data_IF_287513195339
#
_entry.id   IF_287513195339
#
_cell.length_a   1.000
_cell.length_b   1.000
_cell.length_c   1.000
_cell.angle_alpha   90.00
_cell.angle_beta   90.00
_cell.angle_gamma   90.00
#
_symmetry.space_group_name_H-M   'P 1'
#
loop_
_entity.id
_entity.type
_entity.pdbx_description
1 polymer ?
#
# COMPACT_ATOMS: atom_id res chain seq x y z
N UNK A 1 59.84 22.76 19.63
CA UNK A 1 59.25 21.83 20.22
C UNK A 1 57.61 21.70 19.07
N UNK A 2 56.98 21.60 18.41
CA UNK A 2 55.74 21.86 17.62
C UNK A 2 54.65 21.17 18.13
N UNK A 3 53.70 21.16 18.23
CA UNK A 3 52.40 20.73 18.89
C UNK A 3 51.66 20.60 17.69
N UNK A 4 51.02 19.33 17.25
CA UNK A 4 50.39 19.26 16.01
C UNK A 4 48.83 19.56 16.85
N UNK A 5 48.33 20.27 16.32
CA UNK A 5 46.44 19.47 16.73
C UNK A 5 45.98 19.25 15.56
N UNK A 6 45.18 17.89 15.91
CA UNK A 6 44.60 16.37 15.25
C UNK A 6 43.42 16.97 15.32
N UNK A 7 42.89 17.82 13.72
CA UNK A 7 41.80 17.71 13.21
C UNK A 7 40.75 16.21 13.08
N UNK A 8 39.98 16.36 14.22
CA UNK A 8 39.04 15.22 14.08
C UNK A 8 37.91 15.87 12.49
N UNK A 9 37.61 14.50 11.37
CA UNK A 9 37.09 14.62 10.53
C UNK A 9 35.92 13.95 11.15
N UNK A 10 34.90 14.36 10.83
CA UNK A 10 33.91 13.48 10.99
C UNK A 10 32.86 12.69 9.29
N UNK A 11 32.77 11.65 9.56
CA UNK A 11 32.57 11.11 8.51
C UNK A 11 30.72 10.84 8.02
N UNK A 12 30.71 12.71 6.87
CA UNK A 12 29.62 13.03 6.52
C UNK A 12 28.88 11.47 5.64
N UNK A 13 28.07 10.52 6.14
CA UNK A 13 27.71 9.80 4.83
C UNK A 13 26.45 10.92 4.18
N UNK A 14 26.78 11.74 3.61
CA UNK A 14 26.15 12.77 2.15
C UNK A 14 26.26 11.14 1.21
N UNK A 15 24.85 10.56 0.98
CA UNK A 15 24.38 9.68 -0.40
C UNK A 15 23.22 10.55 -0.91
N UNK A 16 23.93 11.95 -1.82
CA UNK A 16 22.78 12.44 -2.77
C UNK A 16 22.66 11.01 -3.33
N UNK A 17 21.96 10.45 -4.15
CA UNK A 17 21.23 9.80 -5.48
C UNK A 17 20.92 11.41 -6.03
N UNK A 18 21.31 11.36 -7.22
CA UNK A 18 20.70 12.34 -7.89
C UNK A 18 19.17 12.54 -8.18
N UNK A 19 18.90 13.62 -7.86
CA UNK A 19 17.58 14.21 -8.35
C UNK A 19 17.37 14.14 -9.81
N UNK A 20 17.03 12.88 -10.22
CA UNK A 20 16.16 13.23 -11.50
C UNK A 20 15.14 13.76 -11.43
N UNK A 21 14.00 14.98 -11.83
CA UNK A 21 12.60 15.32 -12.14
C UNK A 21 11.74 13.88 -12.32
N UNK A 22 11.23 13.47 -10.96
CA UNK A 22 10.43 12.39 -11.15
C UNK A 22 9.34 12.75 -12.65
N UNK A 23 9.66 12.09 -13.49
CA UNK A 23 8.53 12.42 -14.43
C UNK A 23 7.56 11.58 -14.86
N UNK A 24 7.11 10.80 -13.91
CA UNK A 24 6.40 9.79 -13.73
C UNK A 24 5.68 9.44 -12.53
N UNK A 25 4.15 9.47 -12.35
CA UNK A 25 3.64 9.26 -10.97
C UNK A 25 4.05 7.84 -10.17
N UNK A 26 4.30 8.09 -9.18
CA UNK A 26 5.33 6.86 -8.57
C UNK A 26 4.89 6.65 -6.91
N UNK A 27 4.78 5.57 -6.31
CA UNK A 27 4.04 5.06 -5.21
C UNK A 27 5.17 4.30 -5.08
N UNK A 28 6.36 4.46 -3.52
CA UNK A 28 7.31 4.05 -2.97
C UNK A 28 7.34 3.92 -1.68
N UNK A 29 7.13 2.35 -0.82
CA UNK A 29 7.61 2.33 0.23
C UNK A 29 8.89 2.75 0.65
N UNK A 30 9.12 2.93 2.21
CA UNK A 30 10.32 3.13 2.22
C UNK A 30 10.45 2.05 3.32
N UNK A 31 12.00 1.43 3.00
CA UNK A 31 12.78 0.50 3.27
C UNK A 31 12.41 0.43 5.69
N UNK A 32 11.59 -0.03 6.28
CA UNK A 32 11.44 -0.30 7.13
C UNK A 32 10.16 -0.48 7.62
N UNK A 33 9.15 -1.35 6.87
CA UNK A 33 7.57 -2.01 7.28
C UNK A 33 7.84 -3.00 8.10
N UNK A 34 7.40 -2.40 9.69
CA UNK A 34 7.16 -2.71 10.81
C UNK A 34 6.18 -3.49 11.10
N UNK A 35 6.05 -5.40 11.09
CA UNK A 35 5.17 -5.96 12.07
C UNK A 35 4.71 -5.65 13.60
N UNK A 36 3.45 -5.70 13.80
CA UNK A 36 2.86 -5.08 15.15
C UNK A 36 2.38 -6.44 15.61
N UNK A 37 2.45 -6.99 16.67
CA UNK A 37 1.75 -7.41 17.12
C UNK A 37 0.25 -6.95 18.30
N UNK A 38 -0.98 -7.51 17.72
CA UNK A 38 -1.61 -6.60 18.69
C UNK A 38 -2.28 -5.72 18.03
N UNK A 39 -3.20 -4.52 18.56
CA UNK A 39 -3.56 -3.16 18.55
C UNK A 39 -2.98 -2.25 18.52
N UNK A 40 -3.23 -1.06 17.89
CA UNK A 40 -2.62 0.30 17.57
C UNK A 40 -3.21 0.80 16.97
N UNK A 41 -2.97 2.30 16.80
CA UNK A 41 -3.64 3.13 15.27
C UNK A 41 -5.50 2.88 14.89
N UNK A 42 -5.89 2.59 16.19
CA UNK A 42 -7.57 2.10 16.05
C UNK A 42 -7.73 0.61 15.17
N UNK A 43 -6.60 0.35 15.30
CA UNK A 43 -6.87 -1.11 14.66
C UNK A 43 -7.03 -2.47 15.61
N UNK A 44 -7.83 -3.02 15.82
CA UNK A 44 -8.48 -3.97 17.14
C UNK A 44 -7.69 -5.56 16.03
N UNK A 45 -6.75 -5.01 15.65
CA UNK A 45 -6.03 -6.83 14.64
C UNK A 45 -4.34 -6.16 14.99
N UNK A 46 -3.63 -6.97 15.07
CA UNK A 46 -2.17 -7.20 14.42
C UNK A 46 -2.22 -6.22 12.90
N UNK A 47 -0.82 -6.08 12.84
CA UNK A 47 -0.82 -4.85 11.49
C UNK A 47 0.70 -4.52 11.38
N UNK A 48 0.81 -4.23 9.99
CA UNK A 48 2.24 -3.75 9.45
C UNK A 48 2.12 -2.33 9.39
N UNK A 49 3.12 -1.51 9.42
CA UNK A 49 2.66 -0.40 9.38
C UNK A 49 4.35 0.37 9.17
N UNK A 50 4.26 1.71 8.38
CA UNK A 50 5.51 2.03 7.54
C UNK A 50 5.46 3.52 6.75
N UNK A 51 6.47 3.84 5.90
CA UNK A 51 6.05 4.97 5.52
C UNK A 51 5.91 4.58 3.53
N UNK A 52 5.17 5.50 3.11
CA UNK A 52 4.84 5.44 1.48
C UNK A 52 5.44 6.82 1.05
N UNK A 53 5.92 7.14 0.08
CA UNK A 53 6.07 8.16 -0.68
C UNK A 53 5.31 8.12 -2.23
N UNK A 54 4.49 9.13 -1.94
CA UNK A 54 3.50 9.53 -3.45
C UNK A 54 4.15 11.04 -4.36
N UNK A 55 4.76 10.56 -5.39
CA UNK A 55 5.04 11.54 -6.09
C UNK A 55 3.91 11.39 -7.31
N UNK A 56 3.37 12.55 -7.50
CA UNK A 56 2.37 13.03 -8.71
C UNK A 56 2.35 14.31 -9.52
N UNK A 57 2.75 14.38 -10.82
CA UNK A 57 3.13 15.01 -11.47
C UNK A 57 1.36 15.69 -12.12
N UNK A 58 0.47 14.61 -12.48
CA UNK A 58 -0.55 14.87 -12.98
C UNK A 58 -1.76 13.77 -11.94
N UNK A 59 -3.15 14.23 -12.72
CA UNK A 59 -4.43 13.68 -11.66
C UNK A 59 -4.62 12.38 -12.15
N UNK A 60 -4.58 11.33 -11.60
CA UNK A 60 -4.85 9.92 -12.43
C UNK A 60 -6.20 10.16 -12.26
N UNK A 61 -6.75 9.49 -13.47
CA UNK A 61 -8.38 9.22 -13.77
C UNK A 61 -8.40 8.26 -13.03
N UNK A 62 -9.33 8.48 -11.73
CA UNK A 62 -9.58 6.98 -10.49
C UNK A 62 -10.91 6.29 -11.34
N UNK A 63 -11.48 7.43 -12.19
CA UNK A 63 -12.63 5.82 -12.56
C UNK A 63 -11.80 4.96 -13.38
N UNK A 64 -10.71 5.19 -14.14
CA UNK A 64 -10.35 3.93 -15.30
C UNK A 64 -9.60 3.36 -14.45
N UNK A 65 -8.95 3.47 -13.14
CA UNK A 65 -8.16 2.44 -12.49
C UNK A 65 -9.60 1.53 -11.52
N UNK A 66 -10.44 2.40 -11.11
CA UNK A 66 -11.41 1.62 -10.39
C UNK A 66 -12.54 0.47 -10.95
N UNK A 67 -12.55 0.87 -12.53
CA UNK A 67 -13.02 -0.08 -13.30
C UNK A 67 -11.91 -1.29 -13.66
N UNK A 68 -10.74 -1.31 -13.67
CA UNK A 68 -9.71 -1.65 -14.26
C UNK A 68 -9.48 -2.99 -12.57
N UNK A 69 -9.83 -2.34 -11.83
CA UNK A 69 -9.22 -3.04 -10.54
C UNK A 69 -10.72 -3.84 -10.24
N UNK A 70 -11.97 -3.56 -10.31
CA UNK A 70 -12.99 -4.28 -10.08
C UNK A 70 -13.16 -5.26 -11.06
N UNK A 71 -12.47 -5.62 -12.07
CA UNK A 71 -12.39 -7.16 -12.88
C UNK A 71 -11.21 -8.13 -12.31
N UNK A 72 -10.91 -7.61 -10.96
CA UNK A 72 -9.77 -8.63 -10.54
C UNK A 72 -10.21 -8.92 -8.60
N UNK A 73 -10.79 -7.92 -8.35
CA UNK A 73 -11.45 -7.74 -7.04
C UNK A 73 -12.96 -7.72 -6.48
N UNK A 74 -13.36 -8.87 -6.15
CA UNK A 74 -15.11 -8.60 -5.71
C UNK A 74 -15.48 -7.96 -4.98
N UNK A 75 -15.02 -7.48 -4.27
CA UNK A 75 -15.43 -6.53 -3.14
C UNK A 75 -15.41 -4.96 -3.72
N UNK A 76 -16.66 -4.40 -3.30
CA UNK A 76 -17.37 -2.76 -4.48
C UNK A 76 -15.91 -2.10 -3.18
N UNK A 77 -16.06 -1.22 -4.27
CA UNK A 77 -15.11 0.09 -3.52
C UNK A 77 -16.16 0.94 -2.64
N UNK A 78 -15.58 1.39 -1.51
CA UNK A 78 -16.66 2.46 -0.72
C UNK A 78 -17.58 3.79 -1.05
N UNK A 79 -19.04 3.96 -1.06
CA UNK A 79 -19.39 5.25 -1.72
C UNK A 79 -18.63 6.11 -1.97
N UNK A 80 -17.77 6.48 -0.64
CA UNK A 80 -17.31 7.80 -0.65
C UNK A 80 -15.84 7.40 -0.04
N UNK A 81 -14.76 7.94 -0.44
CA UNK A 81 -13.22 8.38 0.12
C UNK A 81 -13.55 9.47 1.23
N UNK A 82 -12.94 9.45 2.07
CA UNK A 82 -13.06 11.38 2.62
C UNK A 82 -12.00 12.07 3.00
N UNK A 83 -11.28 12.41 1.50
CA UNK A 83 -10.22 12.85 1.67
C UNK A 83 -10.45 13.66 -0.03
N UNK A 84 -10.16 15.09 0.08
CA UNK A 84 -10.36 16.02 -1.14
C UNK A 84 -8.34 15.76 -1.73
N UNK A 85 -8.02 15.09 -1.01
CA UNK A 85 -6.15 15.30 -1.40
C UNK A 85 -6.09 14.28 -2.98
N UNK A 86 -5.68 14.33 -3.77
CA UNK A 86 -6.10 12.86 -4.61
C UNK A 86 -4.60 12.36 -4.19
N UNK A 87 -3.69 12.36 -3.63
CA UNK A 87 -2.92 11.66 -2.98
C UNK A 87 -3.28 10.59 -2.02
N UNK A 88 -3.88 11.30 -1.33
CA UNK A 88 -4.22 10.69 -0.18
C UNK A 88 -5.71 9.34 -0.81
N UNK A 89 -6.20 10.07 -1.25
CA UNK A 89 -7.49 9.46 -2.26
C UNK A 89 -6.96 8.13 -3.10
N UNK A 90 -5.95 8.37 -3.45
CA UNK A 90 -5.19 7.14 -4.27
C UNK A 90 -4.26 5.93 -3.03
N UNK A 91 -4.37 6.47 -2.05
CA UNK A 91 -3.26 5.67 -1.05
C UNK A 91 -4.67 5.14 -0.42
N UNK A 92 -5.74 5.76 0.17
CA UNK A 92 -7.13 4.96 0.23
C UNK A 92 -7.80 3.93 -0.89
N UNK A 93 -7.45 3.95 -1.44
CA UNK A 93 -7.80 2.58 -2.90
C UNK A 93 -6.71 2.02 -2.72
N UNK A 94 -5.51 2.13 -2.71
CA UNK A 94 -4.73 1.46 -2.47
C UNK A 94 -4.60 0.51 -1.49
N UNK A 95 -5.19 0.94 0.09
CA UNK A 95 -5.11 0.07 1.19
C UNK A 95 -6.28 -0.86 0.86
N UNK A 96 -7.79 -0.09 0.10
CA UNK A 96 -9.19 -0.60 0.37
C UNK A 96 -8.11 -2.01 -0.74
N UNK A 97 -7.97 -2.21 -2.13
CA UNK A 97 -7.74 -3.13 -3.08
C UNK A 97 -6.63 -3.82 -2.03
N UNK A 98 -5.53 -3.88 -1.22
CA UNK A 98 -4.36 -4.43 -0.52
C UNK A 98 -5.72 -5.54 0.11
N UNK A 99 -6.26 -4.48 1.19
CA UNK A 99 -7.32 -5.13 2.33
C UNK A 99 -8.27 -6.67 1.18
N UNK A 100 -8.96 -5.92 0.54
CA UNK A 100 -9.95 -6.65 -0.32
C UNK A 100 -9.16 -7.77 -0.86
N UNK A 101 -8.34 -8.29 -1.49
CA UNK A 101 -7.59 -9.20 -1.85
C UNK A 101 -7.41 -10.31 -0.91
N UNK A 102 -6.54 -9.53 0.36
CA UNK A 102 -6.10 -10.75 1.10
C UNK A 102 -8.09 -11.01 1.95
N UNK A 103 -9.04 -10.45 1.87
CA UNK A 103 -9.92 -10.74 2.46
C UNK A 103 -10.65 -11.99 1.44
N UNK A 104 -10.42 -11.98 -0.03
CA UNK A 104 -10.73 -12.51 -1.30
C UNK A 104 -10.36 -13.69 -1.10
N UNK A 105 -9.00 -13.95 -0.39
CA UNK A 105 -8.37 -15.26 -0.36
C UNK A 105 -8.40 -15.66 1.11
N UNK A 106 -9.81 -15.54 2.04
CA UNK A 106 -10.01 -15.55 3.33
C UNK A 106 -8.68 -15.67 4.49
N UNK A 107 -7.85 -14.19 4.18
CA UNK A 107 -7.28 -14.06 5.15
C UNK A 107 -7.67 -13.08 6.10
N UNK A 108 -7.87 -13.04 7.33
CA UNK A 108 -8.86 -12.67 8.51
C UNK A 108 -7.70 -10.78 8.34
N UNK A 109 -8.76 -9.54 7.89
CA UNK A 109 -8.36 -8.26 7.82
C UNK A 109 -9.22 -7.52 7.89
N UNK A 110 -9.12 -6.93 9.13
CA UNK A 110 -10.38 -5.57 9.45
C UNK A 110 -10.16 -5.21 7.92
N UNK A 111 -11.51 -3.43 7.82
CA UNK A 111 -11.62 -2.44 6.89
C UNK A 111 -11.03 -1.72 6.93
N UNK A 112 -10.60 -1.48 8.80
CA UNK A 112 -9.59 -0.37 9.28
C UNK A 112 -8.54 -0.27 8.93
N UNK A 113 -8.16 1.09 8.84
CA UNK A 113 -6.40 0.96 8.32
C UNK A 113 -6.41 2.82 8.81
N UNK A 114 -5.01 3.06 9.28
CA UNK A 114 -4.66 4.74 9.91
C UNK A 114 -3.61 4.70 8.42
N UNK A 115 -3.93 6.15 7.88
CA UNK A 115 -3.27 6.72 6.92
C UNK A 115 -3.36 8.44 7.77
N UNK A 116 -1.98 8.95 8.00
CA UNK A 116 -1.83 10.03 8.21
C UNK A 116 -0.49 10.67 7.43
N UNK A 117 -0.83 12.29 6.67
CA UNK A 117 -0.19 13.07 6.12
C UNK A 117 1.80 13.43 6.71
N UNK A 118 2.68 13.22 6.72
CA UNK A 118 3.86 13.42 7.02
C UNK A 118 4.17 15.05 7.18
N UNK A 119 4.79 15.11 5.43
CA UNK A 119 5.86 15.72 4.71
C UNK A 119 5.46 15.92 3.65
N UNK A 120 5.99 17.11 2.91
CA UNK A 120 5.78 17.60 1.59
C UNK A 120 6.96 17.82 1.11
N UNK A 121 7.36 17.83 0.20
CA UNK A 121 8.68 17.81 -0.21
C UNK A 121 8.68 18.20 -1.74
N UNK A 122 8.59 19.41 -2.67
CA UNK A 122 9.67 19.22 -4.20
C UNK A 122 8.71 18.43 -4.91
N UNK A 123 7.36 17.91 -5.17
CA UNK A 123 6.52 16.84 -5.92
C UNK A 123 6.20 15.63 -4.98
N UNK A 124 6.71 15.61 -4.06
CA UNK A 124 6.31 14.20 -3.56
C UNK A 124 5.70 14.50 -2.04
N UNK A 125 5.03 13.79 -2.13
CA UNK A 125 4.02 13.32 -0.56
C UNK A 125 4.16 11.86 0.26
N UNK A 126 4.55 12.29 1.38
CA UNK A 126 4.99 11.35 2.58
C UNK A 126 3.59 11.31 3.71
N UNK A 127 3.99 9.98 3.37
CA UNK A 127 2.32 9.53 4.20
C UNK A 127 3.14 8.17 5.32
N UNK A 128 2.65 7.86 6.59
CA UNK A 128 2.41 6.86 7.56
C UNK A 128 1.35 6.18 7.22
N UNK A 129 1.67 4.61 7.18
CA UNK A 129 0.24 4.24 7.02
C UNK A 129 0.47 2.82 7.69
N UNK A 130 -0.90 2.31 8.29
CA UNK A 130 -0.66 0.86 9.37
C UNK A 130 -1.74 0.47 8.45
N UNK A 131 -1.95 -0.57 8.09
CA UNK A 131 -2.21 -2.07 7.26
C UNK A 131 -2.66 -3.00 8.20
N UNK A 132 -3.75 -3.31 8.21
CA UNK A 132 -4.28 -4.87 9.34
C UNK A 132 -3.57 -5.80 8.08
N UNK A 133 -2.68 -6.52 9.22
CA UNK A 133 -2.10 -8.00 8.84
C UNK A 133 -2.11 -9.02 9.79
N UNK A 134 -2.60 -10.21 9.47
CA UNK A 134 -2.75 -11.29 10.56
C UNK A 134 -1.44 -11.69 10.47
N UNK A 135 -0.31 -12.09 8.84
CA UNK A 135 0.66 -12.40 8.85
C UNK A 135 1.64 -11.41 7.94
N UNK A 136 2.89 -11.20 8.29
CA UNK A 136 3.26 -9.82 7.74
C UNK A 136 4.07 -10.36 6.37
N UNK A 137 4.62 -11.45 5.72
CA UNK A 137 4.85 -12.04 4.68
C UNK A 137 3.58 -11.54 3.51
N UNK A 138 2.28 -12.00 3.77
CA UNK A 138 1.15 -12.16 3.45
C UNK A 138 0.92 -10.63 2.69
N UNK A 139 0.70 -9.81 3.90
CA UNK A 139 0.92 -8.31 3.54
C UNK A 139 1.50 -7.63 3.06
N UNK A 140 2.88 -7.58 2.79
CA UNK A 140 4.49 -7.66 2.09
C UNK A 140 3.76 -7.61 0.66
N UNK A 141 3.65 -9.12 0.38
CA UNK A 141 3.35 -9.63 -0.80
C UNK A 141 2.24 -9.10 -1.90
N UNK A 142 1.42 -8.72 -1.02
CA UNK A 142 -0.05 -8.48 -1.67
C UNK A 142 0.44 -6.51 -1.98
N UNK A 143 1.26 -5.55 -0.62
CA UNK A 143 1.32 -4.45 -1.05
C UNK A 143 1.91 -4.11 -2.21
N UNK A 144 3.29 -5.02 -2.55
CA UNK A 144 4.06 -5.10 -3.29
C UNK A 144 3.45 -5.30 -4.84
N UNK A 145 3.13 -6.17 -4.50
CA UNK A 145 2.06 -6.23 -5.86
C UNK A 145 1.50 -5.22 -6.47
N UNK A 146 0.46 -4.57 -5.04
CA UNK A 146 -0.19 -3.48 -5.32
C UNK A 146 0.22 -2.41 -6.18
N UNK A 147 1.51 -2.10 -5.45
CA UNK A 147 2.02 -0.91 -5.57
C UNK A 147 2.78 -1.06 -6.99
N UNK A 148 3.20 -1.82 -7.50
CA UNK A 148 3.69 -2.38 -8.79
C UNK A 148 2.68 -1.83 -9.69
N UNK A 149 1.73 -2.49 -9.85
CA UNK A 149 0.20 -2.54 -10.15
C UNK A 149 0.24 -1.00 -10.45
N UNK A 150 0.02 -0.52 -9.58
CA UNK A 150 -0.82 1.11 -9.39
C UNK A 150 0.28 1.64 -10.32
N UNK A 151 2.01 1.81 -9.46
CA UNK A 151 2.54 2.17 -10.70
C UNK A 151 2.78 2.04 -12.19
N UNK A 152 2.75 1.07 -12.47
CA UNK A 152 2.12 0.64 -14.04
C UNK A 152 0.28 1.51 -14.12
N UNK A 153 -0.31 1.76 -13.81
CA UNK A 153 -1.13 2.01 -14.14
C UNK A 153 -1.16 3.63 -14.23
N UNK A 154 -0.47 4.27 -13.07
CA UNK A 154 -0.44 5.66 -12.94
C UNK A 154 0.63 6.32 -14.19
N UNK A 155 1.41 5.40 -14.92
CA UNK A 155 2.33 5.59 -16.02
C UNK A 155 1.97 5.37 -17.41
N UNK A 156 0.49 4.48 -17.26
CA UNK A 156 0.52 3.73 -18.32
C UNK A 156 -1.26 3.72 -18.47
N UNK A 157 -2.22 4.64 -18.71
CA UNK A 157 -3.63 4.66 -18.28
C UNK A 157 -4.12 3.91 -19.62
N UNK A 158 -3.64 3.39 -20.49
CA UNK A 158 -4.07 2.37 -21.73
C UNK A 158 -3.13 1.03 -21.29
N UNK A 159 -4.31 -0.18 -21.18
CA UNK A 159 -3.64 -1.28 -21.23
C UNK A 159 -4.23 -1.93 -22.54
N UNK A 160 -3.56 -3.18 -23.18
CA UNK A 160 -3.75 -3.76 -23.89
C UNK A 160 -3.77 -4.86 -23.60
N UNK A 161 -4.93 -6.40 -24.69
CA UNK A 161 -4.74 -7.64 -24.10
C UNK A 161 -4.12 -8.25 -22.96
N UNK A 162 -2.53 -8.15 -23.78
CA UNK A 162 -1.58 -8.68 -23.17
C UNK A 162 -1.20 -8.39 -21.94
N UNK A 163 -1.45 -7.11 -21.74
CA UNK A 163 -1.21 -6.13 -20.50
C UNK A 163 -2.74 -6.54 -19.51
N UNK A 164 -3.41 -6.67 -19.76
CA UNK A 164 -4.64 -7.73 -18.73
C UNK A 164 -4.29 -8.95 -18.71
N UNK A 165 -3.75 -9.43 -19.38
CA UNK A 165 -3.27 -11.06 -19.54
C UNK A 165 -1.88 -11.28 -18.25
N UNK A 166 -1.66 -10.44 -18.48
CA UNK A 166 -0.07 -10.32 -17.37
C UNK A 166 -0.43 -9.75 -15.86
N UNK A 167 -1.59 -8.65 -15.84
CA UNK A 167 -2.35 -8.66 -14.58
C UNK A 167 -2.68 -9.79 -13.88
N UNK A 168 -3.45 -10.57 -14.68
CA UNK A 168 -4.20 -11.80 -14.45
C UNK A 168 -3.29 -13.16 -13.98
N UNK A 169 -2.03 -13.37 -14.52
CA UNK A 169 -1.54 -13.80 -14.27
C UNK A 169 -0.48 -14.05 -13.29
N UNK A 170 -0.16 -12.43 -12.48
CA UNK A 170 0.36 -12.04 -11.44
C UNK A 170 -0.33 -12.43 -10.53
N UNK A 171 -1.96 -11.96 -10.40
CA UNK A 171 -2.58 -11.53 -9.51
C UNK A 171 -2.90 -13.15 -9.23
N UNK A 172 -3.01 -14.60 -10.53
CA UNK A 172 -3.03 -15.82 -9.89
C UNK A 172 -1.51 -15.76 -9.16
N UNK A 173 -0.72 -16.04 -9.26
CA UNK A 173 0.27 -16.35 -8.79
C UNK A 173 0.59 -16.02 -7.15
N UNK A 174 -0.01 -14.54 -7.41
CA UNK A 174 -0.40 -14.07 -5.50
C UNK A 174 -1.39 -15.01 -5.43
N UNK A 175 -2.14 -15.20 -5.59
CA UNK A 175 -3.85 -16.10 -4.91
C UNK A 175 -2.85 -17.43 -4.83
N UNK A 176 -1.84 -17.71 -5.49
CA UNK A 176 -1.14 -19.28 -4.94
C UNK A 176 -0.43 -18.94 -3.76
N UNK A 177 0.47 -18.21 -3.47
CA UNK A 177 1.09 -17.67 -2.78
C UNK A 177 0.23 -17.70 -1.72
N UNK A 178 -0.64 -16.62 -1.40
CA UNK A 178 -1.37 -16.20 -0.54
C UNK A 178 -2.40 -17.55 -0.19
N UNK A 179 -2.64 -19.12 -0.48
CA UNK A 179 -3.35 -20.33 0.14
C UNK A 179 -2.70 -20.60 0.88
N UNK A 180 -1.54 -20.38 1.68
CA UNK A 180 -0.39 -20.81 2.67
C UNK A 180 -1.22 -20.08 3.95
N UNK A 181 -1.84 -19.15 3.60
CA UNK A 181 -2.36 -17.92 4.93
C UNK A 181 -3.65 -17.91 5.18
N UNK A 182 -4.31 -19.04 4.53
CA UNK A 182 -5.84 -18.78 4.27
C UNK A 182 -6.20 -19.42 5.59
N UNK A 183 -7.02 -18.99 6.53
CA UNK A 183 -7.59 -20.16 7.41
C UNK A 183 -9.08 -20.58 6.82
N UNK A 184 -8.81 -22.04 7.44
CA UNK A 184 -9.69 -23.13 6.68
C UNK A 184 -11.13 -22.88 7.27
N UNK A 185 -12.43 -23.18 6.44
CA UNK A 185 -13.98 -22.47 6.59
C UNK A 185 -14.13 -21.77 5.48
N UNK A 186 -15.51 -21.31 5.85
CA UNK A 186 -16.43 -20.79 5.35
C UNK A 186 -15.78 -19.04 4.83
N UNK A 187 -16.15 -18.38 3.76
CA UNK A 187 -16.14 -17.23 3.59
C UNK A 187 -15.93 -16.20 4.95
N UNK A 188 -15.23 -15.77 5.31
CA UNK A 188 -14.97 -14.88 6.21
C UNK A 188 -15.41 -13.45 6.19
N UNK A 189 -15.49 -13.15 4.98
CA UNK A 189 -15.56 -11.31 4.38
C UNK A 189 -17.27 -11.01 5.12
N UNK A 190 -18.21 -11.58 4.87
CA UNK A 190 -19.21 -11.44 5.44
C UNK A 190 -19.39 -11.33 6.77
N UNK A 191 -18.57 -12.26 7.84
CA UNK A 191 -18.36 -12.13 9.37
C UNK A 191 -17.78 -10.93 9.62
N UNK A 192 -17.00 -10.33 8.97
CA UNK A 192 -15.80 -9.29 8.82
C UNK A 192 -16.86 -8.10 8.73
N UNK A 193 -17.25 -8.18 7.58
CA UNK A 193 -18.27 -6.82 7.30
C UNK A 193 -19.05 -6.84 8.18
N UNK A 194 -19.67 -7.42 9.05
CA UNK A 194 -20.64 -7.30 9.99
C UNK A 194 -20.18 -7.15 11.15
N UNK A 195 -19.10 -7.83 11.75
CA UNK A 195 -18.06 -6.95 12.69
C UNK A 195 -18.02 -5.69 12.49
N UNK A 196 -17.22 -5.37 11.19
CA UNK A 196 -16.90 -3.79 11.40
C UNK A 196 -17.70 -2.86 11.76
N UNK A 197 -19.06 -3.27 10.97
CA UNK A 197 -20.44 -2.72 10.75
C UNK A 197 -20.80 -2.31 12.38
N UNK A 198 -21.11 -3.56 13.14
CA UNK A 198 -21.61 -3.13 14.42
C UNK A 198 -19.96 -3.14 15.36
N UNK A 199 -19.05 -2.20 14.83
CA UNK A 199 -17.93 -1.80 15.59
C UNK A 199 -17.63 -3.17 17.07
N UNK A 200 -17.45 -4.69 16.46
CA UNK A 200 -16.99 -5.50 17.29
C UNK A 200 -15.88 -5.76 16.83
N UNK A 201 -14.67 -6.15 17.54
CA UNK A 201 -13.09 -6.35 17.80
C UNK A 201 -13.18 -8.00 17.13
#
# INVERSE_FOLDING_TARGET
MGLAENIKVTPEKVSLLPNKPVTQATLRLLDNWIFHPGMGYGLQQSFISGKIIVAMQQEPDFRLIDKLMERFIIEPLPETFTSSDKTELLLHRLVHWITSIQRQQNTPMSYRYHLSSEEKKEGEQQFFLAIPSHIMQSSTNVTEWAITLFNNLLNRPYLDGNDLNQISGSLEHLNATLKQYRLPGQNSIYIYKAAYELDIP
#
